data_IF_651859830102
#
_entry.id   IF_651859830102
#
_cell.length_a   1.000
_cell.length_b   1.000
_cell.length_c   1.000
_cell.angle_alpha   90.00
_cell.angle_beta   90.00
_cell.angle_gamma   90.00
#
_symmetry.space_group_name_H-M   'P 1'
#
loop_
_entity.id
_entity.type
_entity.pdbx_description
1 polymer ?
#
# COMPACT_ATOMS: atom_id res chain seq x y z
N UNK A 1 12.82 -8.55 -22.73
CA UNK A 1 11.33 -7.87 -22.99
C UNK A 1 10.57 -7.63 -22.10
N UNK A 2 10.64 -6.98 -21.47
CA UNK A 2 9.13 -5.88 -20.58
C UNK A 2 8.24 -6.29 -21.92
N UNK A 3 6.88 -6.61 -21.46
CA UNK A 3 5.60 -6.96 -22.44
C UNK A 3 4.89 -5.95 -22.35
N UNK A 4 3.92 -5.41 -23.49
CA UNK A 4 3.27 -3.83 -23.67
C UNK A 4 2.39 -3.22 -22.49
N UNK A 5 2.69 -2.11 -22.50
CA UNK A 5 1.58 -0.73 -21.67
C UNK A 5 0.70 -1.83 -21.00
N UNK A 6 0.51 -1.55 -19.76
CA UNK A 6 -0.94 -1.85 -18.66
C UNK A 6 -0.96 -0.44 -18.32
N UNK A 7 -2.19 0.79 -19.55
CA UNK A 7 -2.60 1.51 -19.14
C UNK A 7 -4.28 1.17 -19.00
N UNK A 8 -4.93 1.91 -18.10
CA UNK A 8 -6.34 2.34 -18.03
C UNK A 8 -7.16 2.23 -19.21
N UNK A 9 -6.72 2.32 -20.42
CA UNK A 9 -7.31 2.34 -21.66
C UNK A 9 -7.82 0.24 -22.04
N UNK A 10 -6.64 -0.76 -21.19
CA UNK A 10 -6.73 -1.65 -21.62
C UNK A 10 -7.95 -2.77 -20.84
N UNK A 11 -7.95 -2.11 -19.44
CA UNK A 11 -9.33 -2.67 -18.74
C UNK A 11 -10.52 -2.26 -19.25
N UNK A 12 -10.94 -1.50 -19.89
CA UNK A 12 -12.08 -1.30 -20.86
C UNK A 12 -12.33 -2.24 -22.49
N UNK A 13 -10.65 -2.03 -22.54
CA UNK A 13 -11.00 -2.87 -24.25
C UNK A 13 -10.94 -4.88 -23.62
N UNK A 14 -10.91 -5.20 -22.35
CA UNK A 14 -10.64 -6.21 -21.75
C UNK A 14 -12.29 -6.46 -21.31
N UNK A 15 -12.76 -5.86 -20.48
CA UNK A 15 -14.15 -5.58 -20.27
C UNK A 15 -15.15 -5.89 -21.55
N UNK A 16 -14.99 -5.13 -22.58
CA UNK A 16 -15.38 -5.06 -23.56
C UNK A 16 -15.73 -6.38 -24.41
N UNK A 17 -14.51 -6.73 -24.75
CA UNK A 17 -13.96 -8.36 -24.97
C UNK A 17 -14.73 -9.44 -24.03
N UNK A 18 -14.61 -9.64 -23.00
CA UNK A 18 -15.33 -10.30 -22.00
C UNK A 18 -16.84 -10.56 -22.10
N UNK A 19 -17.33 -9.40 -21.86
CA UNK A 19 -19.11 -9.05 -22.59
C UNK A 19 -19.57 -9.66 -23.46
N UNK A 20 -19.12 -9.83 -24.74
CA UNK A 20 -18.57 -10.05 -25.56
C UNK A 20 -18.86 -11.67 -25.71
N UNK A 21 -17.70 -12.45 -24.85
CA UNK A 21 -17.62 -13.66 -24.89
C UNK A 21 -18.70 -14.20 -23.87
N UNK A 22 -18.86 -13.59 -23.02
CA UNK A 22 -20.17 -13.62 -21.86
C UNK A 22 -21.91 -13.99 -22.71
N UNK A 23 -22.01 -12.94 -24.11
CA UNK A 23 -23.19 -13.31 -24.40
C UNK A 23 -23.10 -14.55 -25.18
N UNK A 24 -21.72 -14.76 -26.36
CA UNK A 24 -21.87 -16.05 -26.89
C UNK A 24 -22.36 -16.92 -26.30
N UNK A 25 -21.65 -17.34 -24.64
CA UNK A 25 -21.72 -18.72 -24.28
C UNK A 25 -23.06 -18.93 -23.19
N UNK A 26 -23.99 -17.98 -22.88
CA UNK A 26 -25.53 -17.87 -22.83
C UNK A 26 -26.54 -18.68 -23.54
N UNK A 27 -26.24 -19.46 -23.71
CA UNK A 27 -26.83 -20.73 -24.42
C UNK A 27 -26.04 -21.88 -24.75
N UNK A 28 -26.33 -22.93 -23.25
CA UNK A 28 -26.27 -24.40 -23.73
C UNK A 28 -25.80 -24.95 -22.23
N UNK A 29 -27.40 -25.88 -21.80
CA UNK A 29 -27.36 -27.03 -21.42
C UNK A 29 -27.08 -27.41 -19.67
N UNK A 30 -28.21 -27.30 -19.24
CA UNK A 30 -28.88 -28.18 -18.22
C UNK A 30 -28.79 -29.58 -18.02
N UNK A 31 -27.92 -30.51 -17.67
CA UNK A 31 -27.75 -31.74 -17.80
C UNK A 31 -27.97 -32.27 -16.20
N UNK A 32 -28.94 -32.63 -15.82
CA UNK A 32 -28.66 -33.36 -14.79
C UNK A 32 -28.50 -35.07 -14.82
N UNK A 33 -27.57 -35.48 -13.83
CA UNK A 33 -27.75 -36.96 -13.75
C UNK A 33 -27.26 -37.22 -12.41
N UNK A 34 -28.24 -38.02 -11.75
CA UNK A 34 -28.51 -38.80 -10.64
C UNK A 34 -27.42 -40.03 -10.50
N UNK A 35 -26.64 -40.41 -9.68
CA UNK A 35 -26.29 -41.71 -8.94
C UNK A 35 -26.22 -42.08 -7.83
N UNK A 36 -27.17 -42.67 -7.25
CA UNK A 36 -27.35 -42.94 -5.94
C UNK A 36 -25.46 -43.64 -5.35
N UNK A 37 -25.88 -44.12 -4.30
CA UNK A 37 -25.31 -44.40 -3.09
C UNK A 37 -23.85 -45.89 -3.55
N UNK A 38 -22.71 -45.46 -2.74
CA UNK A 38 -22.02 -46.88 -2.10
C UNK A 38 -21.29 -46.26 -1.08
N UNK A 39 -21.84 -46.51 0.03
CA UNK A 39 -20.97 -46.28 1.42
C UNK A 39 -19.65 -47.46 1.55
N UNK A 40 -18.07 -46.76 1.53
CA UNK A 40 -17.29 -47.61 1.64
C UNK A 40 -16.10 -46.51 2.49
N UNK A 41 -16.06 -46.98 3.71
CA UNK A 41 -15.12 -46.35 4.47
C UNK A 41 -14.12 -46.45 3.88
N UNK A 42 -13.47 -45.08 3.54
CA UNK A 42 -12.21 -44.84 3.01
C UNK A 42 -11.48 -44.45 4.01
N UNK A 43 -10.43 -44.47 4.48
CA UNK A 43 -9.28 -43.20 5.16
C UNK A 43 -9.43 -41.94 4.66
N UNK A 44 -9.13 -40.68 5.74
CA UNK A 44 -9.02 -39.89 5.45
C UNK A 44 -7.15 -39.34 4.90
N UNK A 45 -7.31 -39.79 4.19
CA UNK A 45 -6.20 -39.31 3.14
C UNK A 45 -6.68 -37.56 2.98
N UNK A 46 -6.13 -36.89 3.14
CA UNK A 46 -6.15 -35.01 3.14
C UNK A 46 -6.37 -35.27 1.46
N UNK A 47 -7.66 -34.96 0.84
CA UNK A 47 -7.24 -34.36 -0.61
C UNK A 47 -6.82 -33.36 -0.65
N UNK A 48 -6.12 -33.67 -1.45
CA UNK A 48 -4.85 -31.92 -1.71
C UNK A 48 -5.78 -31.28 -2.34
N UNK A 49 -6.03 -30.27 -1.95
CA UNK A 49 -7.01 -29.76 -3.09
C UNK A 49 -6.32 -29.38 -4.11
N UNK A 50 -7.37 -29.07 -5.00
CA UNK A 50 -6.74 -28.64 -6.34
C UNK A 50 -6.05 -26.95 -6.66
N UNK A 51 -6.78 -26.38 -5.29
CA UNK A 51 -6.85 -25.37 -4.64
C UNK A 51 -5.22 -24.57 -4.82
N UNK A 52 -5.05 -23.61 -5.57
CA UNK A 52 -3.64 -22.94 -5.96
C UNK A 52 -3.38 -21.43 -4.33
N UNK A 53 -2.78 -21.80 -3.46
CA UNK A 53 -2.65 -20.88 -2.47
C UNK A 53 -0.99 -20.18 -2.21
N UNK A 54 -1.33 -18.81 -2.35
CA UNK A 54 0.24 -18.69 -2.26
C UNK A 54 0.48 -18.10 -0.69
N UNK A 55 1.27 -18.41 -0.15
CA UNK A 55 1.94 -18.08 0.99
C UNK A 55 2.92 -17.26 1.20
N UNK A 56 2.76 -15.89 1.57
CA UNK A 56 3.34 -14.63 1.81
C UNK A 56 3.39 -14.14 3.40
N UNK A 57 5.10 -13.87 3.39
CA UNK A 57 5.24 -13.24 4.91
C UNK A 57 4.96 -12.15 5.13
N UNK A 58 4.82 -11.29 6.24
CA UNK A 58 4.03 -10.21 6.74
C UNK A 58 6.09 -10.16 7.77
N UNK A 59 6.18 -8.84 7.78
CA UNK A 59 7.33 -8.56 8.65
C UNK A 59 6.52 -8.01 10.04
N UNK A 60 5.57 -7.66 10.09
CA UNK A 60 5.40 -6.89 11.34
C UNK A 60 3.46 -7.41 11.52
N UNK A 61 3.12 -7.33 13.06
CA UNK A 61 1.68 -7.72 13.17
C UNK A 61 0.79 -6.82 12.71
N UNK A 62 -0.44 -6.40 11.71
CA UNK A 62 -1.41 -5.83 11.35
C UNK A 62 -2.11 -5.48 12.88
N UNK A 63 -2.61 -4.18 12.84
CA UNK A 63 -3.78 -3.80 14.14
C UNK A 63 -5.41 -4.21 13.30
N UNK A 64 -5.53 -3.44 12.61
CA UNK A 64 -6.98 -2.94 11.88
C UNK A 64 -6.33 -3.26 10.45
N UNK A 65 -7.93 -3.69 10.03
CA UNK A 65 -8.14 -3.96 8.10
C UNK A 65 -8.96 -2.65 8.02
N UNK A 66 -9.88 -1.65 8.68
CA UNK A 66 -10.51 -0.55 8.59
C UNK A 66 -9.51 0.70 7.80
N UNK A 67 -9.98 0.86 6.70
CA UNK A 67 -9.53 1.89 5.63
C UNK A 67 -9.19 3.16 6.38
N UNK A 68 -9.96 3.94 7.12
CA UNK A 68 -9.66 4.58 7.69
C UNK A 68 -9.11 5.01 8.80
N UNK A 69 -8.28 3.83 9.29
CA UNK A 69 -7.07 3.35 10.36
C UNK A 69 -6.38 3.02 10.91
N UNK A 70 -6.05 2.61 8.81
CA UNK A 70 -4.86 1.99 8.17
C UNK A 70 -3.43 3.47 8.25
N UNK A 71 -2.43 3.18 8.59
CA UNK A 71 -1.29 4.19 8.67
C UNK A 71 0.25 3.38 8.18
N UNK A 72 0.34 2.18 8.12
CA UNK A 72 1.53 1.47 8.27
C UNK A 72 1.68 0.90 6.95
N UNK A 73 2.76 0.60 5.81
CA UNK A 73 2.86 -0.19 4.90
C UNK A 73 2.72 -1.50 4.84
N UNK A 74 2.74 -2.24 5.87
CA UNK A 74 2.25 -3.56 6.21
C UNK A 74 1.05 -3.77 5.89
N UNK A 75 -0.02 -3.30 6.43
CA UNK A 75 -1.19 -3.39 6.63
C UNK A 75 -2.17 -2.60 5.58
N UNK A 76 -1.33 -1.51 4.95
CA UNK A 76 -2.05 -1.26 3.40
C UNK A 76 -1.28 -2.08 2.27
N UNK A 77 -0.50 -2.79 2.10
CA UNK A 77 -0.09 -4.07 1.08
C UNK A 77 -1.62 -5.08 1.65
N UNK A 78 -1.94 -5.76 2.96
CA UNK A 78 -2.50 -6.75 2.81
C UNK A 78 -4.21 -5.77 2.75
N UNK A 79 -4.05 -4.94 2.87
CA UNK A 79 -5.76 -3.77 2.72
C UNK A 79 -5.90 -3.72 1.10
N UNK A 80 -5.08 -3.37 0.45
CA UNK A 80 -5.22 -3.22 -1.09
C UNK A 80 -5.52 -4.74 -1.80
N UNK A 81 -5.01 -5.84 -1.17
CA UNK A 81 -6.06 -6.69 -1.57
C UNK A 81 -7.21 -6.86 -1.45
N UNK A 82 -7.86 -5.98 -0.43
CA UNK A 82 -9.15 -6.49 0.07
C UNK A 82 -9.80 -5.24 0.22
N UNK A 83 -9.28 -4.28 -0.84
CA UNK A 83 -9.87 -2.90 -0.94
C UNK A 83 -9.44 -2.44 -2.08
N UNK A 84 -10.15 -1.54 -2.80
CA UNK A 84 -9.51 -0.82 -4.04
C UNK A 84 -9.60 0.56 -3.73
N UNK A 85 -8.59 1.63 -4.68
CA UNK A 85 -8.63 2.65 -4.58
C UNK A 85 -9.33 3.55 -6.00
N UNK A 86 -9.60 4.55 -5.88
CA UNK A 86 -10.31 5.41 -7.45
C UNK A 86 -8.70 5.29 -8.56
N UNK A 87 -7.76 5.26 -8.26
CA UNK A 87 -6.52 5.18 -9.29
C UNK A 87 -5.73 3.88 -8.70
N UNK A 88 -4.53 3.35 -9.44
CA UNK A 88 -3.75 3.10 -9.02
C UNK A 88 -2.43 3.18 -10.14
N UNK A 89 -1.33 2.43 -9.81
CA UNK A 89 -0.57 2.76 -11.13
C UNK A 89 -0.35 1.38 -11.79
N UNK A 90 0.40 2.44 -13.60
CA UNK A 90 0.97 1.68 -14.22
C UNK A 90 2.14 1.30 -13.75
N UNK A 91 2.32 -0.26 -12.92
CA UNK A 91 3.59 -0.94 -12.51
C UNK A 91 4.67 -1.29 -13.70
N UNK A 92 4.47 -1.27 -15.24
CA UNK A 92 5.02 -1.89 -16.25
C UNK A 92 5.80 -0.35 -16.58
N UNK A 93 5.10 0.73 -16.74
CA UNK A 93 5.43 2.49 -17.09
C UNK A 93 6.86 2.96 -16.09
N UNK A 94 8.06 3.22 -16.79
CA UNK A 94 8.90 3.94 -16.02
C UNK A 94 9.15 5.44 -16.70
N UNK A 95 8.87 6.11 -16.36
CA UNK A 95 8.52 6.38 -14.62
C UNK A 95 6.83 5.93 -14.44
N UNK A 96 6.46 5.53 -13.12
CA UNK A 96 5.76 5.04 -12.59
C UNK A 96 4.13 6.27 -13.46
N UNK A 97 3.20 5.65 -14.01
CA UNK A 97 2.05 6.51 -13.89
C UNK A 97 0.66 6.02 -13.56
N UNK A 98 -0.11 7.09 -13.27
CA UNK A 98 -1.24 6.84 -12.38
C UNK A 98 -2.18 6.43 -13.49
N UNK A 99 -3.03 5.57 -13.34
CA UNK A 99 -3.89 4.60 -14.05
C UNK A 99 -5.36 4.79 -13.27
N UNK A 100 -6.64 4.98 -14.09
CA UNK A 100 -8.05 4.78 -13.05
C UNK A 100 -8.16 3.01 -12.81
N UNK A 101 -8.87 2.84 -11.28
CA UNK A 101 -9.11 1.57 -11.24
C UNK A 101 -10.31 1.29 -10.86
N UNK A 102 -10.72 2.01 -9.61
CA UNK A 102 -12.16 2.41 -8.91
C UNK A 102 -13.06 3.84 -9.81
N UNK A 103 -11.86 4.51 -10.49
CA UNK A 103 -12.89 5.46 -11.30
C UNK A 103 -12.79 4.75 -12.77
N UNK A 104 -13.34 5.46 -13.38
CA UNK A 104 -13.79 5.20 -15.05
C UNK A 104 -12.58 5.83 -15.96
N UNK A 105 -12.17 6.87 -14.96
CA UNK A 105 -11.35 7.81 -15.75
C UNK A 105 -10.27 8.71 -15.15
N UNK A 106 -9.24 9.42 -15.48
CA UNK A 106 -9.08 10.15 -15.34
C UNK A 106 -9.97 11.37 -14.52
N UNK A 107 -9.44 12.14 -13.46
CA UNK A 107 -10.41 13.48 -13.00
C UNK A 107 -10.29 14.68 -13.99
N UNK A 108 -11.82 14.76 -14.43
CA UNK A 108 -12.11 15.65 -14.93
C UNK A 108 -11.74 17.32 -13.75
N UNK A 109 -10.59 18.26 -14.64
CA UNK A 109 -10.15 19.33 -13.49
C UNK A 109 -10.66 20.75 -13.46
N UNK A 110 -11.17 21.68 -13.01
CA UNK A 110 -11.91 22.61 -13.75
C UNK A 110 -10.30 23.58 -13.70
N UNK A 111 -10.78 24.71 -15.18
CA UNK A 111 -9.74 25.85 -14.81
C UNK A 111 -9.19 26.36 -13.83
N UNK A 112 -9.29 26.82 -12.64
CA UNK A 112 -8.69 27.32 -11.94
C UNK A 112 -8.08 26.08 -10.64
N UNK A 113 -8.08 24.52 -10.99
CA UNK A 113 -7.34 23.47 -10.21
C UNK A 113 -8.00 23.40 -9.05
N UNK A 114 -9.67 23.91 -9.12
CA UNK A 114 -10.01 23.41 -7.90
C UNK A 114 -11.23 22.56 -7.17
N UNK A 115 -11.78 22.26 -8.66
CA UNK A 115 -12.86 20.97 -8.23
C UNK A 115 -12.35 19.84 -9.53
N UNK A 116 -13.02 18.87 -8.96
CA UNK A 116 -12.38 17.72 -9.82
C UNK A 116 -13.59 16.56 -9.40
N UNK A 117 -14.14 16.23 -10.96
CA UNK A 117 -15.15 15.50 -11.18
C UNK A 117 -14.46 14.19 -11.45
N UNK A 118 -15.13 13.21 -10.61
CA UNK A 118 -14.20 11.93 -10.74
C UNK A 118 -15.51 10.60 -11.24
N UNK A 119 -15.34 10.29 -12.52
CA UNK A 119 -16.11 9.22 -12.47
C UNK A 119 -15.66 7.73 -12.33
N UNK A 120 -17.32 7.44 -11.76
CA UNK A 120 -16.59 5.73 -10.61
C UNK A 120 -17.03 4.74 -11.94
N UNK A 121 -16.00 3.82 -11.58
CA UNK A 121 -17.08 2.86 -12.32
C UNK A 121 -17.80 1.84 -12.27
N UNK A 122 -18.81 1.39 -13.25
CA UNK A 122 -20.08 0.90 -12.73
C UNK A 122 -19.67 -0.71 -13.20
N UNK A 123 -20.15 -1.83 -12.13
CA UNK A 123 -20.62 -2.77 -12.05
C UNK A 123 -19.25 -3.57 -11.45
N UNK A 124 -19.00 -2.44 -10.36
CA UNK A 124 -18.31 -3.08 -8.83
C UNK A 124 -19.03 -3.43 -7.75
N UNK A 125 -18.71 -4.37 -7.34
CA UNK A 125 -19.71 -5.08 -6.46
C UNK A 125 -18.70 -4.87 -5.25
N UNK A 126 -18.94 -4.77 -3.89
CA UNK A 126 -18.42 -5.02 -2.54
C UNK A 126 -18.94 -6.53 -2.65
N UNK A 127 -17.53 -6.90 -1.68
CA UNK A 127 -17.81 -8.84 -1.19
C UNK A 127 -19.26 -9.25 -0.58
N UNK A 128 -19.46 -10.43 -0.66
CA UNK A 128 -20.52 -10.85 -0.58
C UNK A 128 -19.56 -10.80 0.90
N UNK A 129 -21.28 -10.70 1.86
CA UNK A 129 -21.45 -10.24 2.93
C UNK A 129 -22.64 -10.06 4.19
N UNK A 130 -22.76 -10.95 5.41
CA UNK A 130 -23.51 -10.73 6.13
C UNK A 130 -24.46 -9.36 6.00
N UNK A 131 -23.50 -8.57 6.44
CA UNK A 131 -23.68 -7.33 6.39
C UNK A 131 -24.79 -6.27 4.84
N UNK A 132 -24.77 -7.02 4.08
CA UNK A 132 -25.84 -6.70 3.07
C UNK A 132 -26.96 -8.11 3.29
N UNK A 133 -27.97 -7.41 2.54
CA UNK A 133 -29.37 -8.15 2.02
C UNK A 133 -29.04 -9.79 0.97
N UNK A 134 -29.46 -10.68 1.99
CA UNK A 134 -29.13 -11.75 1.26
C UNK A 134 -27.85 -12.18 1.31
N UNK A 135 -26.85 -11.74 1.98
CA UNK A 135 -25.33 -12.32 1.77
C UNK A 135 -24.93 -11.73 0.82
N UNK A 136 -25.04 -10.86 -0.11
CA UNK A 136 -24.73 -10.42 -1.64
C UNK A 136 -24.31 -8.92 -1.53
N UNK A 137 -23.18 -8.75 -1.89
CA UNK A 137 -22.44 -7.82 -1.84
C UNK A 137 -22.93 -6.48 -3.16
N UNK A 138 -23.91 -5.12 -2.62
CA UNK A 138 -24.16 -4.24 -3.66
C UNK A 138 -22.99 -3.63 -4.63
N UNK A 139 -23.62 -2.80 -5.68
CA UNK A 139 -22.84 -2.04 -6.17
C UNK A 139 -22.18 -0.97 -5.45
N UNK A 140 -20.87 -0.35 -5.51
CA UNK A 140 -19.98 0.23 -5.09
C UNK A 140 -20.93 1.44 -5.69
N UNK A 141 -21.19 2.93 -5.18
CA UNK A 141 -21.40 4.17 -5.68
C UNK A 141 -20.49 5.42 -5.80
N UNK A 142 -20.19 6.49 -5.65
CA UNK A 142 -19.98 7.23 -5.28
C UNK A 142 -20.10 8.10 -3.88
N UNK A 143 -21.27 7.69 -3.24
CA UNK A 143 -21.27 8.09 -2.00
C UNK A 143 -21.10 6.90 -1.35
N UNK A 144 -20.46 5.95 -1.35
CA UNK A 144 -19.35 5.28 -0.33
C UNK A 144 -17.86 6.31 -0.42
N UNK A 145 -17.61 6.77 -1.27
CA UNK A 145 -16.32 7.49 -0.89
C UNK A 145 -16.54 8.81 -0.39
N UNK A 146 -17.87 9.36 -0.27
CA UNK A 146 -18.24 10.08 0.43
C UNK A 146 -18.43 10.25 1.73
N UNK A 147 -18.81 8.79 2.46
CA UNK A 147 -18.71 8.06 3.60
C UNK A 147 -17.66 8.22 3.79
N UNK A 148 -16.92 7.48 3.15
CA UNK A 148 -15.03 6.82 3.70
C UNK A 148 -14.35 7.97 3.85
N UNK A 149 -14.86 9.15 3.14
CA UNK A 149 -13.50 10.62 3.83
C UNK A 149 -14.11 10.99 4.58
N UNK A 150 -15.45 11.13 4.93
CA UNK A 150 -16.34 11.55 6.24
C UNK A 150 -15.67 10.94 7.58
N UNK A 151 -15.45 9.63 7.41
CA UNK A 151 -15.44 8.92 7.97
C UNK A 151 -13.71 9.38 8.95
N UNK A 152 -12.72 9.37 7.78
CA UNK A 152 -11.52 10.13 7.92
C UNK A 152 -11.18 11.48 8.78
N UNK A 153 -12.43 12.43 8.31
CA UNK A 153 -12.60 13.88 9.34
C UNK A 153 -13.06 13.04 10.61
N UNK A 154 -13.88 12.51 10.71
CA UNK A 154 -14.48 11.77 11.99
C UNK A 154 -13.94 11.41 13.18
N UNK A 155 -13.41 12.68 14.44
CA UNK A 155 -12.39 12.20 15.21
C UNK A 155 -12.75 11.03 16.56
N UNK A 156 -14.06 10.63 16.15
CA UNK A 156 -14.58 9.43 16.83
C UNK A 156 -13.77 8.13 16.12
N UNK A 157 -13.41 8.22 15.20
CA UNK A 157 -12.97 7.33 14.17
C UNK A 157 -11.02 6.81 14.59
N UNK A 158 -10.72 8.19 15.20
CA UNK A 158 -9.14 8.39 15.70
C UNK A 158 -7.90 8.14 14.25
N UNK A 159 -8.62 8.57 12.77
CA UNK A 159 -8.18 7.93 11.55
C UNK A 159 -6.63 8.82 11.93
N UNK A 160 -5.99 7.80 11.16
CA UNK A 160 -4.11 8.45 11.38
C UNK A 160 -3.86 8.90 9.91
N UNK A 161 -4.85 9.04 8.80
CA UNK A 161 -5.00 9.59 7.55
C UNK A 161 -5.33 10.98 7.62
N UNK A 162 -6.17 11.69 8.50
CA UNK A 162 -6.47 12.92 8.58
C UNK A 162 -5.83 14.18 8.13
N UNK A 163 -4.60 13.90 8.04
CA UNK A 163 -3.61 14.96 7.38
C UNK A 163 -3.56 14.99 6.17
N UNK A 164 -4.01 14.09 5.36
CA UNK A 164 -4.02 13.61 4.13
C UNK A 164 -5.52 15.28 3.55
N UNK A 165 -6.46 15.45 4.57
CA UNK A 165 -7.52 16.07 4.00
C UNK A 165 -7.76 17.41 4.99
N UNK A 166 -6.82 17.70 6.07
CA UNK A 166 -6.65 18.72 6.93
C UNK A 166 -6.24 19.95 5.98
N UNK A 167 -7.48 21.30 5.94
CA UNK A 167 -7.33 22.42 5.15
C UNK A 167 -7.77 22.48 3.73
N UNK A 168 -7.83 21.12 2.98
CA UNK A 168 -7.96 20.48 1.70
C UNK A 168 -9.37 20.52 0.97
N UNK A 169 -10.16 20.28 1.20
CA UNK A 169 -11.53 20.21 1.10
C UNK A 169 -12.61 21.44 1.79
N UNK A 170 -13.51 21.46 0.91
CA UNK A 170 -14.03 22.92 1.58
C UNK A 170 -15.32 21.91 2.31
N UNK A 171 -15.54 22.87 3.74
CA UNK A 171 -16.32 22.49 4.80
C UNK A 171 -15.72 21.02 5.50
N UNK A 172 -15.17 20.15 4.88
CA UNK A 172 -14.92 19.19 5.44
C UNK A 172 -14.05 19.46 7.04
N UNK A 173 -13.28 20.25 7.18
CA UNK A 173 -12.99 20.56 8.45
C UNK A 173 -13.64 21.42 9.38
N UNK A 174 -14.65 22.07 8.69
CA UNK A 174 -16.21 22.46 9.89
C UNK A 174 -16.37 21.02 9.74
N UNK A 175 -17.31 19.75 9.05
CA UNK A 175 -17.42 18.55 9.15
C UNK A 175 -16.44 17.92 10.97
N UNK A 176 -15.43 17.66 10.85
CA UNK A 176 -14.47 17.56 11.21
C UNK A 176 -15.09 18.30 12.86
N UNK A 177 -14.99 19.58 12.66
CA UNK A 177 -15.05 20.11 14.02
C UNK A 177 -16.34 19.93 14.59
N UNK A 178 -17.55 19.79 13.78
CA UNK A 178 -18.90 19.30 14.00
C UNK A 178 -18.73 17.87 15.17
N UNK A 179 -18.00 16.91 14.80
CA UNK A 179 -17.84 15.53 15.28
C UNK A 179 -17.32 15.36 16.30
N UNK A 180 -16.61 16.48 16.84
CA UNK A 180 -16.02 16.49 18.44
C UNK A 180 -16.99 16.81 19.14
N UNK A 181 -18.02 17.12 18.74
CA UNK A 181 -19.29 17.26 19.77
C UNK A 181 -20.53 16.06 19.88
N UNK A 182 -20.35 15.21 18.81
CA UNK A 182 -21.02 14.52 18.89
C UNK A 182 -20.52 13.30 19.85
N UNK A 183 -21.15 12.35 20.18
CA UNK A 183 -21.14 11.12 20.86
C UNK A 183 -20.49 9.56 19.95
N UNK A 184 -19.92 8.83 20.47
CA UNK A 184 -19.27 7.83 19.46
C UNK A 184 -20.23 7.15 19.22
N UNK A 185 -20.80 6.94 17.65
CA UNK A 185 -21.70 5.93 16.96
C UNK A 185 -23.02 6.88 16.86
N UNK A 186 -22.90 8.62 16.86
CA UNK A 186 -23.83 9.27 16.92
C UNK A 186 -23.35 10.57 15.92
N UNK A 187 -22.26 10.30 14.52
CA UNK A 187 -22.20 11.47 14.00
C UNK A 187 -23.10 10.97 12.91
N UNK A 188 -24.15 12.34 11.92
CA UNK A 188 -24.77 12.06 11.00
C UNK A 188 -23.75 12.38 9.88
N UNK A 189 -23.62 11.39 9.27
CA UNK A 189 -22.79 10.66 8.24
C UNK A 189 -23.68 11.56 6.81
N UNK A 190 -24.64 11.88 6.79
CA UNK A 190 -25.56 12.63 6.15
C UNK A 190 -25.17 14.09 5.95
N UNK A 191 -24.66 14.53 7.00
CA UNK A 191 -24.41 15.89 7.03
C UNK A 191 -23.87 16.65 5.61
N UNK A 192 -24.47 17.44 4.96
CA UNK A 192 -23.60 17.43 4.24
C UNK A 192 -22.13 18.74 4.44
N UNK A 193 -21.02 18.13 3.24
CA UNK A 193 -19.84 19.03 3.16
C UNK A 193 -20.04 19.81 1.56
N UNK A 194 -19.92 20.93 1.74
CA UNK A 194 -19.74 21.39 0.35
C UNK A 194 -18.93 21.14 -0.61
N UNK A 195 -17.65 21.15 -0.20
CA UNK A 195 -16.33 20.14 -1.07
C UNK A 195 -16.38 18.93 -1.20
N UNK A 196 -17.27 18.22 -0.70
CA UNK A 196 -17.43 16.29 -0.83
C UNK A 196 -18.84 15.77 -0.77
N UNK A 197 -19.04 15.91 -2.18
CA UNK A 197 -20.67 14.99 -2.82
C UNK A 197 -20.34 14.18 -3.89
N UNK A 198 -21.47 13.96 -4.22
CA UNK A 198 -21.79 12.30 -4.95
C UNK A 198 -22.92 13.24 -5.97
N UNK A 199 -22.67 13.97 -7.49
CA UNK A 199 -23.43 14.43 -7.73
C UNK A 199 -24.58 13.43 -8.65
N UNK A 200 -24.44 12.09 -8.67
CA UNK A 200 -25.08 10.78 -8.83
C UNK A 200 -24.21 9.69 -8.25
N UNK A 201 -24.72 8.41 -8.72
CA UNK A 201 -24.39 7.48 -8.11
C UNK A 201 -22.79 6.69 -8.58
N UNK A 202 -22.68 7.39 -10.14
CA UNK A 202 -21.53 7.94 -10.25
C UNK A 202 -20.43 8.99 -10.74
N UNK A 203 -20.73 9.57 -9.77
CA UNK A 203 -19.63 11.03 -10.46
C UNK A 203 -19.99 11.52 -8.60
N UNK A 204 -18.40 11.12 -8.34
CA UNK A 204 -17.51 11.59 -7.31
C UNK A 204 -17.23 13.27 -7.05
N UNK A 205 -17.56 14.40 -6.67
CA UNK A 205 -17.12 15.67 -6.70
C UNK A 205 -16.23 16.56 -5.45
N UNK A 206 -15.24 16.70 -5.46
CA UNK A 206 -14.62 17.14 -4.68
C UNK A 206 -14.19 18.79 -4.96
N UNK A 207 -14.12 19.43 -4.19
CA UNK A 207 -14.05 21.23 -3.93
C UNK A 207 -12.69 20.92 -2.89
N UNK A 208 -11.54 21.79 -3.78
CA UNK A 208 -10.87 22.18 -2.86
C UNK A 208 -10.39 23.55 -2.52
N UNK A 209 -9.76 23.57 -1.29
CA UNK A 209 -9.80 25.07 -0.91
C UNK A 209 -8.75 25.95 -1.74
N UNK A 210 -7.67 25.59 -2.25
CA UNK A 210 -6.98 26.04 -3.30
C UNK A 210 -6.18 24.79 -4.06
N UNK A 211 -5.78 24.78 -5.39
CA UNK A 211 -5.49 23.63 -6.30
C UNK A 211 -4.10 23.10 -5.68
N UNK A 212 -4.07 22.13 -6.27
CA UNK A 212 -3.37 20.46 -5.13
C UNK A 212 -3.21 19.94 -6.19
N UNK A 213 -1.75 20.46 -7.28
CA UNK A 213 -1.87 19.05 -7.95
C UNK A 213 -1.69 17.70 -8.16
N UNK A 214 -1.15 17.48 -6.78
CA UNK A 214 -0.74 15.97 -5.78
C UNK A 214 -2.32 15.66 -5.16
N UNK A 215 -3.07 16.18 -5.52
CA UNK A 215 -4.58 15.61 -5.10
C UNK A 215 -5.18 14.21 -5.23
N UNK A 216 -4.67 14.39 -6.67
CA UNK A 216 -5.12 12.53 -7.02
C UNK A 216 -4.01 11.46 -6.66
N UNK A 217 -2.92 12.02 -6.55
CA UNK A 217 -2.28 11.09 -6.29
C UNK A 217 -2.39 10.28 -4.60
N UNK A 218 -3.23 10.79 -3.78
CA UNK A 218 -3.73 10.84 -2.70
C UNK A 218 -5.12 9.83 -2.85
N UNK A 219 -5.79 9.92 -4.01
CA UNK A 219 -6.93 8.83 -4.10
C UNK A 219 -5.99 8.05 -4.73
N UNK A 220 -4.95 6.88 -4.55
CA UNK A 220 -4.45 6.19 -4.69
C UNK A 220 -4.15 5.15 -3.13
N UNK A 221 -4.27 6.06 -2.14
CA UNK A 221 -3.79 5.69 -0.90
C UNK A 221 -5.00 4.87 -0.27
N UNK A 222 -4.47 3.84 0.54
CA UNK A 222 -5.87 2.60 0.69
C UNK A 222 -6.40 3.32 1.98
N UNK A 223 -6.10 4.35 2.71
CA UNK A 223 -7.37 5.09 3.58
C UNK A 223 -8.20 5.95 2.95
N UNK A 224 -8.33 5.98 1.47
CA UNK A 224 -9.35 7.18 0.67
C UNK A 224 -10.00 5.84 -0.01
N UNK A 225 -10.00 4.17 -0.03
CA UNK A 225 -10.55 3.51 -0.15
C UNK A 225 -12.60 4.05 0.20
N UNK A 226 -13.20 3.70 -0.65
CA UNK A 226 -14.86 3.47 -0.08
C UNK A 226 -15.09 2.40 0.65
N UNK A 227 -16.10 2.55 1.52
CA UNK A 227 -16.47 1.50 2.21
C UNK A 227 -17.78 1.63 2.42
N UNK A 228 -18.68 0.40 2.69
CA UNK A 228 -19.70 0.43 2.59
C UNK A 228 -20.29 0.82 3.76
N UNK A 229 -21.30 1.76 4.29
CA UNK A 229 -22.19 2.11 5.68
C UNK A 229 -23.01 1.18 5.62
N UNK A 230 -23.09 0.41 5.16
CA UNK A 230 -23.86 -0.85 6.20
C UNK A 230 -22.44 -2.03 6.94
N UNK A 231 -21.82 -2.53 6.15
CA UNK A 231 -20.60 -3.11 6.55
C UNK A 231 -20.20 -2.47 7.95
N UNK A 232 -19.75 -1.03 8.26
CA UNK A 232 -19.34 -0.04 9.29
C UNK A 232 -20.76 -0.08 10.06
N UNK A 233 -22.20 0.07 10.00
CA UNK A 233 -23.36 -0.46 10.45
C UNK A 233 -23.21 -1.57 11.38
N UNK A 234 -23.01 -2.82 10.48
CA UNK A 234 -23.27 -4.06 11.11
C UNK A 234 -22.29 -4.50 12.72
N UNK A 235 -20.46 -4.29 12.01
CA UNK A 235 -19.97 -4.41 12.79
C UNK A 235 -19.74 -3.81 13.24
N UNK A 236 -19.88 -2.16 13.35
CA UNK A 236 -19.36 -1.43 14.56
C UNK A 236 -17.45 -1.10 14.49
N UNK A 237 -17.52 -1.21 15.88
CA UNK A 237 -16.26 -1.55 16.58
C UNK A 237 -15.50 -2.69 15.84
N UNK A 238 -16.18 -3.53 15.47
CA UNK A 238 -15.57 -4.70 15.01
C UNK A 238 -15.09 -4.83 13.43
N UNK A 239 -15.42 -3.12 12.67
CA UNK A 239 -15.03 -3.39 10.95
C UNK A 239 -13.49 -3.25 10.99
N UNK A 240 -12.73 -3.23 11.77
CA UNK A 240 -11.08 -3.49 11.23
C UNK A 240 -10.89 -4.79 11.84
N UNK A 241 -11.56 -5.90 12.21
CA UNK A 241 -11.54 -7.04 11.78
C UNK A 241 -12.39 -7.86 10.97
N UNK A 242 -13.36 -7.23 10.19
CA UNK A 242 -14.43 -7.66 9.37
C UNK A 242 -14.38 -7.00 8.11
N UNK A 243 -13.27 -6.80 7.16
CA UNK A 243 -13.03 -5.67 5.83
C UNK A 243 -14.28 -6.12 5.16
N UNK A 244 -14.91 -5.13 4.39
CA UNK A 244 -16.05 -6.11 3.00
C UNK A 244 -15.38 -4.27 2.71
N UNK A 245 -14.39 -4.90 1.20
CA UNK A 245 -14.02 -4.48 0.16
C UNK A 245 -14.78 -4.31 -1.27
N UNK A 246 -13.54 -4.10 -2.15
CA UNK A 246 -14.31 -4.76 -3.73
C UNK A 246 -13.26 -5.45 -3.85
N UNK A 247 -11.85 -5.45 -3.54
CA UNK A 247 -10.70 -5.97 -4.37
C UNK A 247 -10.76 -7.08 -4.27
N UNK A 248 -9.43 -8.06 -5.09
CA UNK A 248 -9.49 -9.30 -5.56
C UNK A 248 -9.87 -10.04 -4.74
N UNK A 249 -9.38 -10.07 -3.37
CA UNK A 249 -9.51 -11.06 -2.19
C UNK A 249 -10.71 -10.70 -1.43
N UNK A 250 -10.74 -12.06 -0.41
CA UNK A 250 -11.97 -11.40 0.79
C UNK A 250 -11.69 -12.64 1.77
N UNK A 251 -11.72 -11.46 3.09
CA UNK A 251 -11.50 -12.32 4.25
C UNK A 251 -11.59 -13.26 4.60
N UNK A 252 -11.03 -14.36 4.96
CA UNK A 252 -11.51 -15.84 5.72
C UNK A 252 -11.61 -15.76 7.10
N UNK A 253 -10.00 -15.55 6.98
CA UNK A 253 -10.26 -15.77 8.50
C UNK A 253 -8.42 -15.01 9.06
N UNK A 254 -8.82 -14.43 9.90
CA UNK A 254 -7.58 -13.80 10.54
C UNK A 254 -6.88 -13.92 12.81
N UNK A 255 -6.16 -14.56 12.29
CA UNK A 255 -5.66 -14.87 13.88
C UNK A 255 -4.50 -14.30 14.22
N UNK A 256 -4.75 -12.94 15.27
CA UNK A 256 -4.08 -11.85 15.34
C UNK A 256 -2.52 -12.27 15.95
N UNK A 257 -1.65 -11.34 15.21
CA UNK A 257 -0.11 -12.00 15.69
C UNK A 257 0.30 -13.67 15.20
N UNK A 258 -0.54 -14.01 14.24
CA UNK A 258 -0.45 -15.36 13.64
C UNK A 258 -0.13 -15.48 12.25
N UNK A 259 -1.38 -15.35 11.58
CA UNK A 259 -1.79 -15.43 9.88
C UNK A 259 -3.14 -14.52 9.76
N UNK A 260 -3.11 -14.31 8.61
CA UNK A 260 -4.37 -13.67 7.69
C UNK A 260 -4.49 -14.28 6.80
N UNK A 261 -5.76 -14.94 6.30
CA UNK A 261 -5.88 -15.81 4.83
C UNK A 261 -7.05 -15.08 4.23
N UNK A 262 -7.20 -14.98 3.71
CA UNK A 262 -7.93 -14.64 2.51
C UNK A 262 -7.94 -15.42 0.72
N UNK A 263 -9.19 -15.78 0.52
CA UNK A 263 -10.06 -16.12 -0.56
C UNK A 263 -10.12 -15.02 -1.72
N UNK A 264 -10.07 -15.82 -2.95
CA UNK A 264 -10.30 -15.16 -4.43
C UNK A 264 -12.06 -14.57 -4.31
N UNK A 265 -12.08 -13.28 -4.75
CA UNK A 265 -13.55 -12.69 -5.21
C UNK A 265 -13.93 -13.12 -6.84
N UNK A 266 -15.04 -13.87 -6.69
CA UNK A 266 -14.76 -14.27 -7.62
C UNK A 266 -15.77 -13.44 -8.81
N UNK A 267 -16.43 -12.57 -7.84
CA UNK A 267 -17.08 -11.09 -8.63
C UNK A 267 -16.11 -10.21 -9.04
N UNK A 268 -14.57 -10.15 -8.86
CA UNK A 268 -13.77 -9.26 -8.82
C UNK A 268 -13.58 -8.66 -10.57
N UNK A 269 -13.65 -7.22 -10.98
CA UNK A 269 -13.99 -7.00 -12.22
C UNK A 269 -12.25 -7.12 -12.92
N UNK A 270 -11.52 -7.17 -12.20
CA UNK A 270 -9.96 -6.97 -12.97
C UNK A 270 -9.59 -7.43 -13.61
N UNK A 271 -9.13 -7.21 -14.90
CA UNK A 271 -8.05 -8.57 -15.93
C UNK A 271 -6.99 -7.96 -15.80
N UNK A 272 -6.28 -8.62 -16.38
CA UNK A 272 -4.87 -8.70 -16.70
C UNK A 272 -4.57 -8.92 -18.34
N UNK A 273 -3.75 -8.36 -19.02
CA UNK A 273 -3.13 -8.67 -20.33
C UNK A 273 -2.09 -9.41 -20.26
N UNK A 274 -2.02 -10.43 -20.64
CA UNK A 274 -0.85 -11.14 -20.77
C UNK A 274 0.10 -10.57 -22.42
N UNK A 275 1.19 -11.33 -22.67
CA UNK A 275 2.38 -10.50 -23.54
C UNK A 275 1.45 -10.80 -25.22
N UNK A 276 0.77 -12.06 -25.08
CA UNK A 276 0.46 -12.54 -26.30
C UNK A 276 -1.15 -11.42 -26.65
N UNK A 277 -1.49 -10.83 -25.59
CA UNK A 277 -2.58 -9.41 -26.06
C UNK A 277 -3.55 -10.37 -25.46
N UNK A 278 -3.74 -11.66 -24.85
CA UNK A 278 -5.11 -12.12 -24.32
C UNK A 278 -4.72 -11.33 -23.02
N UNK A 279 -6.96 -11.24 -22.63
CA UNK A 279 -7.34 -11.10 -21.49
C UNK A 279 -8.12 -11.80 -20.62
N UNK A 280 -6.99 -11.56 -19.50
CA UNK A 280 -7.16 -12.79 -18.52
C UNK A 280 -8.22 -12.39 -17.23
N UNK A 281 -8.91 -13.03 -16.02
CA UNK A 281 -9.78 -12.83 -15.32
C UNK A 281 -8.94 -12.61 -14.26
N UNK A 282 -8.34 -11.52 -13.87
CA UNK A 282 -8.18 -11.64 -12.05
C UNK A 282 -9.60 -12.08 -10.88
N UNK A 283 -8.91 -12.75 -9.89
CA UNK A 283 -7.53 -12.84 -9.29
C UNK A 283 -6.85 -14.99 -10.19
N UNK A 284 -6.04 -15.25 -10.40
CA UNK A 284 -5.42 -16.16 -10.56
C UNK A 284 -5.14 -17.36 -9.40
N UNK A 285 -5.06 -16.41 -8.45
CA UNK A 285 -4.84 -17.68 -7.04
C UNK A 285 -6.04 -17.68 -6.23
N UNK A 286 -6.21 -19.07 -5.50
CA UNK A 286 -7.57 -18.96 -5.14
C UNK A 286 -7.24 -18.53 -4.05
N UNK A 287 -6.27 -18.55 -3.36
CA UNK A 287 -5.94 -18.30 -1.96
C UNK A 287 -4.70 -17.11 -1.26
N UNK A 288 -5.12 -16.68 -0.28
CA UNK A 288 -3.66 -15.83 -0.34
C UNK A 288 -3.61 -16.12 1.32
N UNK A 289 -2.33 -16.64 1.75
CA UNK A 289 -1.95 -16.69 3.33
C UNK A 289 -0.60 -15.93 3.75
N UNK A 290 -1.12 -14.85 4.85
CA UNK A 290 -0.04 -14.05 5.10
C UNK A 290 0.34 -14.72 6.50
N UNK A 291 1.67 -15.05 6.37
CA UNK A 291 2.15 -15.64 8.19
C UNK A 291 3.01 -14.39 8.54
N UNK A 292 2.65 -13.63 9.60
CA UNK A 292 3.17 -13.04 10.65
C UNK A 292 4.99 -13.94 11.01
N UNK A 293 5.92 -13.03 10.61
CA UNK A 293 7.14 -13.84 11.34
C UNK A 293 7.93 -12.29 10.68
N UNK A 294 8.16 -11.92 12.23
CA UNK A 294 9.09 -10.79 12.67
C UNK A 294 10.81 -10.73 12.18
N UNK A 295 11.16 -11.98 12.90
CA UNK A 295 12.57 -12.19 12.71
C UNK A 295 13.18 -12.69 11.30
N UNK A 296 14.17 -12.07 10.88
CA UNK A 296 14.76 -12.58 9.31
C UNK A 296 15.20 -13.96 9.55
N UNK A 297 15.99 -14.72 10.23
CA UNK A 297 16.19 -15.35 9.83
C UNK A 297 15.28 -16.90 9.95
N UNK A 298 14.66 -16.95 11.18
CA UNK A 298 13.22 -17.79 11.21
C UNK A 298 12.31 -17.60 9.85
N UNK A 299 12.45 -16.45 9.02
CA UNK A 299 11.62 -16.59 7.69
C UNK A 299 12.59 -17.05 6.73
N UNK A 300 13.33 -16.58 6.87
CA UNK A 300 14.64 -17.25 5.38
C UNK A 300 14.71 -19.02 5.58
N UNK A 301 14.95 -19.80 7.44
CA UNK A 301 14.39 -20.98 6.88
C UNK A 301 13.01 -21.60 6.66
N UNK A 302 12.06 -20.75 6.69
CA UNK A 302 10.76 -21.19 6.27
C UNK A 302 10.80 -21.57 4.66
N UNK A 303 11.23 -19.85 3.68
CA UNK A 303 11.37 -19.97 2.72
C UNK A 303 12.17 -20.98 2.20
N UNK A 304 13.62 -21.60 2.42
CA UNK A 304 14.10 -22.15 1.81
C UNK A 304 13.83 -23.68 2.31
N UNK A 305 12.57 -23.90 2.97
CA UNK A 305 12.17 -25.48 3.34
C UNK A 305 10.61 -25.19 2.36
N UNK A 306 10.43 -24.23 1.47
CA UNK A 306 9.31 -23.92 0.49
C UNK A 306 7.79 -24.03 1.54
N UNK A 307 8.06 -23.39 2.97
CA UNK A 307 6.99 -22.85 3.34
C UNK A 307 6.37 -21.51 2.98
N UNK A 308 7.26 -20.64 2.55
CA UNK A 308 7.05 -19.47 1.93
C UNK A 308 7.30 -19.10 0.31
N UNK A 309 6.37 -18.74 -0.48
CA UNK A 309 6.50 -18.20 -1.69
C UNK A 309 7.36 -17.27 -2.17
N UNK A 310 7.10 -16.50 -1.00
CA UNK A 310 7.84 -14.61 -1.12
C UNK A 310 8.86 -14.47 -0.11
N UNK A 311 10.20 -14.44 -0.29
CA UNK A 311 10.52 -13.55 0.74
C UNK A 311 12.16 -12.72 0.27
N UNK A 312 12.29 -11.65 1.00
CA UNK A 312 13.29 -10.71 1.11
C UNK A 312 14.94 -11.62 1.38
N UNK A 313 16.25 -11.43 0.65
CA UNK A 313 16.88 -11.77 1.06
C UNK A 313 17.53 -11.01 2.61
N UNK A 314 17.60 -11.78 3.20
CA UNK A 314 18.46 -11.29 4.47
C UNK A 314 19.72 -10.68 4.10
N UNK A 315 20.66 -9.54 5.17
CA UNK A 315 21.59 -9.45 4.94
C UNK A 315 22.82 -10.72 5.32
N UNK A 316 22.36 -11.54 6.28
CA UNK A 316 23.51 -12.63 6.67
C UNK A 316 23.26 -14.02 5.68
N UNK A 317 22.43 -13.71 4.81
CA UNK A 317 22.11 -15.28 4.39
C UNK A 317 22.72 -14.44 2.53
N UNK A 318 22.72 -13.26 2.48
CA UNK A 318 23.33 -13.17 1.20
C UNK A 318 24.28 -13.89 0.58
N UNK A 319 25.24 -14.00 0.89
CA UNK A 319 26.36 -15.31 -0.12
C UNK A 319 25.94 -16.27 -0.15
N UNK A 320 24.32 -16.74 0.53
CA UNK A 320 23.75 -17.83 0.24
C UNK A 320 23.13 -18.06 -1.30
N UNK A 321 23.10 -16.54 -1.32
CA UNK A 321 21.72 -16.40 -2.72
C UNK A 321 22.46 -16.15 -4.04
N UNK A 322 23.58 -15.20 -3.48
CA UNK A 322 24.28 -14.11 -4.86
C UNK A 322 25.35 -14.59 -4.34
N UNK A 323 26.09 -15.23 -5.91
CA UNK A 323 27.84 -16.01 -5.80
C UNK A 323 28.47 -14.28 -6.54
N UNK A 324 29.24 -13.76 -6.40
CA UNK A 324 30.63 -13.05 -6.90
C UNK A 324 29.61 -12.02 -7.36
N UNK A 325 28.95 -11.44 -6.53
CA UNK A 325 28.08 -9.54 -6.49
C UNK A 325 26.95 -9.32 -7.07
N UNK A 326 26.77 -10.62 -8.02
CA UNK A 326 25.27 -10.31 -8.84
C UNK A 326 24.72 -11.73 -9.62
N UNK A 327 25.38 -12.42 -9.47
CA UNK A 327 24.66 -14.02 -10.21
C UNK A 327 23.93 -14.88 -8.40
N UNK A 328 22.67 -15.51 -9.00
CA UNK A 328 22.30 -15.70 -8.04
C UNK A 328 22.62 -17.68 -7.75
N UNK A 329 22.85 -17.95 -6.84
CA UNK A 329 23.68 -19.59 -6.83
C UNK A 329 23.46 -20.52 -7.47
N UNK A 330 24.27 -21.57 -7.66
CA UNK A 330 23.89 -22.97 -8.31
C UNK A 330 22.38 -23.48 -6.86
N UNK A 331 22.81 -23.76 -5.81
CA UNK A 331 21.51 -24.05 -5.40
C UNK A 331 20.46 -23.48 -5.40
N UNK A 332 20.25 -22.22 -5.28
CA UNK A 332 19.19 -20.99 -5.46
C UNK A 332 18.25 -21.85 -6.92
N UNK A 333 18.94 -22.06 -8.07
CA UNK A 333 18.35 -22.42 -9.06
C UNK A 333 18.18 -24.12 -9.33
N UNK A 334 19.17 -24.49 -8.59
CA UNK A 334 18.51 -26.24 -8.48
C UNK A 334 16.60 -26.25 -7.46
N UNK A 335 16.66 -25.50 -6.86
CA UNK A 335 15.60 -24.88 -6.15
C UNK A 335 14.60 -24.34 -7.17
N UNK A 336 14.58 -24.25 -8.01
CA UNK A 336 14.07 -23.03 -9.33
C UNK A 336 13.42 -21.93 -8.24
N UNK A 337 14.55 -21.49 -7.65
CA UNK A 337 14.15 -20.01 -7.13
C UNK A 337 13.90 -18.96 -7.85
N UNK A 338 13.30 -18.18 -8.21
CA UNK A 338 13.43 -17.24 -9.08
C UNK A 338 14.13 -15.37 -8.28
N UNK A 339 14.98 -15.12 -8.45
CA UNK A 339 15.30 -13.65 -8.45
C UNK A 339 14.91 -13.16 -8.71
N UNK A 340 14.12 -11.40 -8.28
CA UNK A 340 13.39 -10.75 -8.59
C UNK A 340 14.14 -8.83 -8.12
N UNK A 341 14.74 -8.02 -8.65
CA UNK A 341 15.35 -7.27 -8.46
C UNK A 341 15.05 -6.06 -9.19
N UNK A 342 14.68 -5.22 -8.61
CA UNK A 342 14.22 -3.72 -9.36
C UNK A 342 14.31 -2.63 -8.46
N UNK A 343 14.20 -1.15 -8.99
CA UNK A 343 14.40 -0.20 -7.76
C UNK A 343 13.15 -0.08 -7.13
N UNK A 344 12.62 0.34 -5.86
CA UNK A 344 12.09 0.52 -4.95
C UNK A 344 11.56 1.85 -5.10
N UNK A 345 10.68 2.48 -4.75
CA UNK A 345 10.53 4.60 -5.13
C UNK A 345 10.69 5.04 -3.45
N UNK A 346 11.69 4.34 -2.57
CA UNK A 346 11.53 4.83 -0.99
C UNK A 346 12.84 5.16 -0.89
N UNK A 347 13.15 5.94 0.34
CA UNK A 347 14.16 6.46 0.70
C UNK A 347 14.35 6.59 2.28
N UNK A 348 15.55 6.19 2.85
CA UNK A 348 15.69 6.30 4.19
C UNK A 348 16.75 7.20 4.84
N UNK A 349 16.13 7.68 5.81
CA UNK A 349 16.54 8.85 6.12
C UNK A 349 17.02 9.13 7.89
N UNK A 350 17.93 10.15 8.07
CA UNK A 350 17.82 10.07 9.67
C UNK A 350 17.21 11.78 9.78
N UNK A 351 15.91 11.78 10.93
CA UNK A 351 14.94 12.71 10.48
C UNK A 351 15.93 13.37 11.94
N UNK A 352 15.36 14.86 12.28
CA UNK A 352 16.32 15.79 12.66
C UNK A 352 14.64 16.44 13.23
N UNK A 353 14.85 16.15 14.56
CA UNK A 353 13.64 17.05 15.75
C UNK A 353 13.66 18.58 15.69
N UNK A 354 12.90 18.76 14.35
CA UNK A 354 12.56 20.12 14.40
C UNK A 354 12.57 20.87 15.41
N UNK A 355 11.63 20.78 16.67
CA UNK A 355 11.17 21.44 17.74
C UNK A 355 12.40 21.07 18.87
N UNK A 356 13.25 20.28 18.54
CA UNK A 356 14.72 20.66 19.30
C UNK A 356 15.41 22.09 19.03
N UNK A 357 15.42 22.78 20.31
CA UNK A 357 16.28 23.93 19.66
C UNK A 357 17.65 23.92 19.25
N UNK A 358 18.14 23.24 19.58
CA UNK A 358 19.79 22.56 19.44
C UNK A 358 19.85 21.80 18.21
N UNK A 359 19.15 21.12 17.95
CA UNK A 359 19.16 20.35 16.52
C UNK A 359 18.26 20.80 15.61
N UNK A 360 16.85 21.73 15.78
CA UNK A 360 16.11 21.80 14.72
C UNK A 360 16.68 23.31 14.68
N UNK A 361 16.93 24.30 15.43
CA UNK A 361 17.72 25.64 15.51
C UNK A 361 18.31 25.73 14.91
N UNK A 362 19.31 24.77 14.74
CA UNK A 362 20.99 24.56 14.35
C UNK A 362 21.11 24.46 12.80
N UNK A 363 20.99 25.00 11.57
CA UNK A 363 21.30 24.64 10.52
C UNK A 363 23.14 23.74 10.08
N UNK A 364 23.92 24.65 11.05
CA UNK A 364 25.32 24.66 10.87
C UNK A 364 25.61 22.66 11.48
N UNK A 365 24.36 22.81 12.89
CA UNK A 365 24.76 21.15 13.18
C UNK A 365 24.38 20.19 12.13
N UNK A 366 23.06 20.16 11.54
CA UNK A 366 22.44 19.60 10.80
C UNK A 366 23.12 18.72 9.35
N UNK A 367 23.61 20.32 9.10
CA UNK A 367 24.69 20.22 8.04
C UNK A 367 26.07 19.11 8.08
N UNK A 368 26.71 19.43 9.27
CA UNK A 368 27.82 18.87 10.10
C UNK A 368 27.47 17.15 10.06
N UNK A 369 26.44 16.87 10.87
CA UNK A 369 26.44 15.75 10.82
C UNK A 369 25.91 14.66 9.47
N UNK A 370 25.17 15.74 8.11
CA UNK A 370 25.23 15.07 7.27
C UNK A 370 26.17 14.99 6.71
N UNK A 371 26.87 15.47 6.54
CA UNK A 371 28.51 15.72 5.81
C UNK A 371 29.31 14.50 6.76
N UNK A 372 29.02 14.24 7.96
CA UNK A 372 30.04 13.33 8.40
C UNK A 372 29.69 12.17 8.09
N UNK A 373 28.21 10.97 7.90
CA UNK A 373 27.93 9.75 7.45
C UNK A 373 28.40 9.69 6.02
N UNK A 374 29.29 8.44 5.93
CA UNK A 374 29.78 7.64 5.48
C UNK A 374 28.63 6.39 4.50
N UNK A 375 27.92 7.35 3.51
CA UNK A 375 26.55 6.44 3.12
C UNK A 375 26.88 5.71 1.89
N UNK A 376 28.28 5.67 1.45
CA UNK A 376 28.60 4.37 0.79
C UNK A 376 28.76 3.46 1.45
N UNK A 377 30.00 3.36 2.25
CA UNK A 377 29.92 2.13 3.19
C UNK A 377 28.62 1.87 4.11
N UNK A 378 27.91 2.56 4.89
CA UNK A 378 26.54 1.80 4.84
C UNK A 378 26.03 0.98 3.92
N UNK A 379 25.59 1.47 2.92
CA UNK A 379 25.74 0.72 1.85
C UNK A 379 25.67 -0.35 1.45
N UNK A 380 27.32 -0.49 1.91
CA UNK A 380 28.06 -1.76 1.49
C UNK A 380 27.80 -2.64 2.65
N UNK A 381 27.71 -2.18 3.91
CA UNK A 381 27.98 -3.03 5.05
C UNK A 381 26.49 -3.68 5.80
N UNK A 382 25.12 -2.87 5.18
CA UNK A 382 24.07 -3.23 6.30
C UNK A 382 23.31 -3.54 4.88
N UNK A 383 23.58 -3.10 3.12
CA UNK A 383 22.51 -3.71 2.43
C UNK A 383 22.93 -4.48 1.28
N UNK A 384 24.40 -4.75 1.56
CA UNK A 384 25.16 -5.75 0.72
C UNK A 384 25.61 -5.01 -0.76
N UNK A 385 25.64 -3.73 -0.79
CA UNK A 385 25.72 -3.09 -2.13
C UNK A 385 24.35 -2.54 -2.51
N UNK A 386 23.23 -3.06 -1.97
CA UNK A 386 21.51 -2.74 -2.91
C UNK A 386 21.11 -1.57 -2.71
N UNK A 387 21.95 -0.25 -2.21
CA UNK A 387 21.48 0.81 -2.01
C UNK A 387 22.06 1.70 -3.17
N UNK A 388 21.55 3.04 -3.42
CA UNK A 388 21.91 3.99 -4.02
C UNK A 388 21.71 5.26 -3.42
N UNK A 389 22.73 5.96 -2.85
CA UNK A 389 23.04 7.28 -2.24
C UNK A 389 21.83 8.34 -2.47
N UNK A 390 21.23 8.28 -1.07
CA UNK A 390 20.20 9.50 -1.33
C UNK A 390 20.39 10.60 -1.63
N UNK A 391 20.25 11.69 -2.62
CA UNK A 391 20.90 13.31 -2.57
C UNK A 391 19.48 13.74 -1.99
N UNK A 392 18.62 13.54 -1.84
CA UNK A 392 17.49 14.05 -1.69
C UNK A 392 16.14 13.12 -1.18
N UNK A 393 14.94 13.97 -0.97
CA UNK A 393 13.61 12.83 -0.52
C UNK A 393 12.80 12.00 -1.95
N UNK A 394 12.77 12.49 -2.63
CA UNK A 394 12.24 11.92 -4.06
C UNK A 394 13.15 11.10 -4.79
N UNK A 395 13.48 9.75 -4.81
CA UNK A 395 14.18 8.85 -5.86
C UNK A 395 13.80 8.81 -6.76
N UNK A 396 15.41 8.72 -7.82
CA UNK A 396 15.31 8.61 -9.04
C UNK A 396 13.89 8.14 -10.12
N UNK A 397 13.58 7.17 -9.41
CA UNK A 397 12.17 6.35 -10.25
C UNK A 397 11.16 7.32 -10.17
N UNK A 398 11.26 8.27 -9.47
CA UNK A 398 9.74 9.27 -9.80
C UNK A 398 10.05 10.57 -10.55
N UNK A 399 9.09 10.76 -11.38
CA UNK A 399 8.95 11.55 -11.93
C UNK A 399 9.46 13.24 -12.15
N UNK A 400 8.84 13.34 -10.70
CA UNK A 400 9.55 14.57 -9.86
C UNK A 400 11.60 15.13 -9.65
N UNK A 401 12.10 13.72 -9.92
CA UNK A 401 13.43 13.57 -9.52
C UNK A 401 14.01 14.75 -10.40
N UNK A 402 14.98 15.58 -10.49
CA UNK A 402 16.04 16.31 -10.19
C UNK A 402 17.44 15.97 -9.95
N UNK A 403 17.60 15.47 -11.62
CA UNK A 403 19.51 14.61 -10.71
C UNK A 403 20.58 16.30 -10.19
N UNK A 404 20.15 17.07 -10.54
CA UNK A 404 21.33 18.71 -10.14
C UNK A 404 20.90 18.32 -8.24
N UNK A 405 20.20 18.36 -8.01
CA UNK A 405 20.12 17.83 -6.37
C UNK A 405 21.54 17.51 -5.77
N UNK A 406 21.97 16.45 -6.06
CA UNK A 406 23.18 15.92 -6.22
C UNK A 406 24.50 17.13 -6.01
N UNK A 407 24.14 18.17 -6.55
CA UNK A 407 25.26 19.85 -6.58
C UNK A 407 25.25 20.51 -5.42
N UNK A 408 23.88 20.81 -4.68
CA UNK A 408 23.81 21.01 -4.07
C UNK A 408 23.03 20.44 -2.59
N UNK A 409 23.53 18.71 -2.17
CA UNK A 409 23.15 18.04 -1.38
C UNK A 409 24.56 18.30 -0.31
N UNK A 410 24.30 17.46 1.18
CA UNK A 410 25.00 17.74 2.07
C UNK A 410 25.12 16.05 2.26
N UNK A 411 24.99 15.13 1.10
CA UNK A 411 25.33 13.77 1.61
C UNK A 411 26.06 12.80 1.17
N UNK A 412 27.31 13.78 0.24
CA UNK A 412 28.33 13.44 0.42
C UNK A 412 29.41 13.63 1.62
N UNK A 413 29.86 12.76 2.14
CA UNK A 413 30.67 12.57 2.79
C UNK A 413 32.13 13.71 2.56
N UNK A 414 32.34 14.65 3.73
CA UNK A 414 33.25 15.53 3.84
C UNK A 414 33.92 15.75 5.16
N UNK A 415 34.58 15.58 5.17
CA UNK A 415 35.31 15.63 7.32
C UNK A 415 35.48 17.16 7.20
N UNK A 416 35.95 17.40 6.42
CA UNK A 416 36.71 18.89 6.37
C UNK A 416 35.61 19.97 7.03
N UNK A 417 34.80 20.12 5.84
CA UNK A 417 33.38 20.69 5.99
C UNK A 417 32.68 20.60 6.74
N UNK A 418 32.21 19.24 7.49
CA UNK A 418 31.70 18.88 8.18
C UNK A 418 32.05 19.22 9.64
N UNK A 419 33.60 19.12 9.82
CA UNK A 419 34.49 19.82 11.38
C UNK A 419 34.00 21.63 11.14
N UNK A 420 33.87 22.06 9.82
CA UNK A 420 33.99 23.41 9.93
C UNK A 420 32.26 23.70 10.23
N UNK A 421 31.25 23.36 9.44
CA UNK A 421 30.10 23.26 10.23
C UNK A 421 29.59 23.20 11.42
N UNK A 422 30.49 21.89 12.16
CA UNK A 422 30.54 21.81 13.60
C UNK A 422 30.78 23.16 14.43
N UNK A 423 32.14 23.57 14.11
CA UNK A 423 32.42 24.69 15.23
C UNK A 423 31.78 26.03 14.78
N UNK A 424 30.78 26.09 13.54
CA UNK A 424 30.15 26.80 13.80
C UNK A 424 28.61 26.90 14.24
N UNK A 425 28.36 25.49 14.48
CA UNK A 425 27.06 24.91 15.34
C UNK A 425 27.30 25.47 16.84
N UNK A 426 28.46 25.33 17.26
CA UNK A 426 28.60 25.37 18.42
C UNK A 426 28.85 26.73 19.37
N UNK A 427 29.30 27.66 17.79
CA UNK A 427 29.54 28.97 17.47
C UNK A 427 27.75 29.42 18.30
N UNK A 428 26.99 29.25 17.34
CA UNK A 428 25.41 29.05 17.15
C UNK A 428 25.08 29.00 18.52
N UNK A 429 25.47 27.60 19.42
CA UNK A 429 24.92 27.40 20.81
C UNK A 429 25.85 27.78 21.65
N UNK A 430 26.49 28.85 21.94
CA UNK A 430 27.13 29.79 22.45
C UNK A 430 27.85 28.70 23.68
N UNK A 431 28.58 27.67 22.61
CA UNK A 431 29.62 26.86 23.31
C UNK A 431 29.57 24.99 22.89
N UNK A 432 30.54 24.67 23.21
CA UNK A 432 30.61 22.94 22.99
C UNK A 432 28.74 22.60 23.21
N UNK A 433 28.47 21.47 22.15
CA UNK A 433 27.58 21.01 21.64
C UNK A 433 27.24 19.40 23.05
N UNK A 434 26.06 19.12 23.68
CA UNK A 434 26.21 18.43 24.19
C UNK A 434 26.18 17.02 23.52
N UNK A 435 25.62 15.38 24.59
CA UNK A 435 25.63 14.76 23.84
C UNK A 435 24.04 14.65 23.33
N UNK A 436 23.87 14.28 21.93
CA UNK A 436 22.38 13.96 21.23
C UNK A 436 22.46 12.55 21.26
N UNK A 437 20.96 12.66 21.58
CA UNK A 437 19.53 10.89 21.22
C UNK A 437 19.67 10.83 20.00
N UNK A 438 19.94 9.56 19.54
CA UNK A 438 19.22 9.15 17.96
C UNK A 438 18.62 8.01 18.61
N UNK A 439 17.40 8.19 18.04
CA UNK A 439 16.48 6.91 18.14
C UNK A 439 16.33 6.30 17.26
N UNK A 440 16.13 4.98 17.09
CA UNK A 440 16.22 3.79 16.18
C UNK A 440 14.52 2.87 16.63
N UNK A 441 13.93 2.84 15.43
CA UNK A 441 12.63 2.55 14.65
C UNK A 441 12.46 0.56 15.19
N UNK A 442 13.81 0.05 16.19
CA UNK A 442 13.34 -1.40 16.81
C UNK A 442 14.52 -1.36 17.06
N UNK A 443 14.42 -3.00 17.66
CA UNK A 443 15.48 -3.68 18.81
C UNK A 443 16.36 -5.03 18.17
N UNK A 444 16.41 -5.10 17.15
CA UNK A 444 16.93 -6.36 16.36
C UNK A 444 18.29 -5.74 16.01
N UNK A 445 19.40 -7.16 15.93
CA UNK A 445 20.66 -6.61 15.66
C UNK A 445 20.88 -5.68 14.93
N UNK A 446 20.34 -5.65 13.10
CA UNK A 446 20.73 -4.99 12.75
C UNK A 446 20.08 -3.83 12.70
N UNK A 447 18.90 -3.17 13.38
CA UNK A 447 18.58 -2.06 13.44
C UNK A 447 20.15 -1.51 15.07
N UNK A 448 20.46 -2.10 15.63
CA UNK A 448 21.15 -1.89 17.08
C UNK A 448 22.58 -1.50 16.11
N UNK A 449 23.26 -2.57 15.52
CA UNK A 449 24.10 -2.33 14.36
C UNK A 449 24.71 -0.80 13.28
N UNK A 450 23.49 -0.62 12.92
CA UNK A 450 22.89 0.58 12.23
C UNK A 450 23.30 2.21 13.64
N UNK A 451 22.61 1.47 14.06
CA UNK A 451 22.72 2.30 15.16
C UNK A 451 24.23 2.84 16.15
N UNK A 452 25.20 2.31 16.05
CA UNK A 452 26.35 2.29 16.04
C UNK A 452 27.47 2.39 15.09
N UNK A 453 26.89 2.81 13.89
CA UNK A 453 27.15 2.97 12.48
C UNK A 453 27.37 4.61 12.38
N UNK A 454 25.88 4.98 12.88
CA UNK A 454 25.57 6.51 13.02
C UNK A 454 25.77 6.93 13.88
#
# INVERSE_FOLDING_TARGET
MLPPHYGGSYQRECADKSHRIQRVLGVGICMVVGVMGLIGCEDKGSVASDETVIYHRLRESIQTLDPAEVGDVVTHAVAGDLFECLYDYDYTARPYRMVPLLAADMPQISEDGTVYHIPIRQGVYYHDNPCFPDSKGRELTAHDFVFAWKRIADVKNRSKSWWIFDGRIVGLDSFREYTKHCEPGQVDYDRPVEGLYAEDDHMLVVRLVRPWPQFALWLQYIATAPMAPEAVAYYGKRIGYNPVGTGAYQLVRWRRGSFIEAERNLNYHGFVQEPDGTCQQLPYIDRVFWRIIIEDQPRWLLFIRGELDINSIPKDNFGQVISMGVEMTEMMKERHIQLKTFDEPNTFWVGFNMSDPTVGGNLALRKAISLSLDRERFIDLFLNGRGKVAHGFLPPVMEGYDPSIEQISFSQLDQERARYYLAEAERINGGPLGRLRLAMGGTDATIRQTGQFL
#
